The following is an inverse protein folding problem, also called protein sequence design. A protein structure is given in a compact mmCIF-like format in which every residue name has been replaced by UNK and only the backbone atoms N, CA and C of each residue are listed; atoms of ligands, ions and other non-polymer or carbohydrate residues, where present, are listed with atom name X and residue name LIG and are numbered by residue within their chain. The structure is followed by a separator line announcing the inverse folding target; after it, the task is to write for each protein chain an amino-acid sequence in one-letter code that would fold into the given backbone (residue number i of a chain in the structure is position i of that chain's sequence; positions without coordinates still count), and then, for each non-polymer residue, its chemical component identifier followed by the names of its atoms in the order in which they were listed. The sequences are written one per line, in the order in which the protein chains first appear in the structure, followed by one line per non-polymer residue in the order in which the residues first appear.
data_IF_478689885801
#
_entry.id   IF_478689885801
#
_cell.length_a   1.000
_cell.length_b   1.000
_cell.length_c   1.000
_cell.angle_alpha   90.00
_cell.angle_beta   90.00
_cell.angle_gamma   90.00
#
_symmetry.space_group_name_H-M   'P 1'
#
loop_
_entity.id
_entity.type
_entity.pdbx_description
1 polymer ?
#
# COMPACT_ATOMS: atom_id res chain seq x y z
N UNK A 1 -12.96 -20.62 -0.51
CA UNK A 1 -11.81 -20.72 -0.93
C UNK A 1 -11.62 -18.54 -2.03
N UNK A 2 -11.42 -17.82 -1.03
CA UNK A 2 -10.87 -16.93 -1.72
C UNK A 2 -9.47 -16.62 -2.90
N UNK A 3 -10.07 -16.35 -4.07
CA UNK A 3 -8.93 -16.42 -4.94
C UNK A 3 -8.04 -14.89 -4.60
N UNK A 4 -6.70 -15.38 -4.23
CA UNK A 4 -5.57 -14.67 -3.94
C UNK A 4 -5.84 -13.36 -4.80
N UNK A 5 -6.42 -12.28 -4.18
CA UNK A 5 -5.97 -10.94 -4.80
C UNK A 5 -4.97 -10.79 -5.00
N UNK A 6 -4.62 -10.62 -6.33
CA UNK A 6 -2.99 -10.31 -7.24
C UNK A 6 -2.69 -8.79 -6.63
N UNK A 7 -2.14 -8.28 -6.03
CA UNK A 7 -1.66 -6.87 -5.76
C UNK A 7 -0.89 -6.73 -7.00
N UNK A 8 -1.72 -6.24 -8.13
CA UNK A 8 -1.63 -5.61 -9.12
C UNK A 8 -1.85 -4.33 -9.16
N UNK A 9 -1.69 -3.32 -8.22
CA UNK A 9 -1.33 -1.82 -7.62
C UNK A 9 -0.12 -1.61 -6.50
N UNK A 10 0.77 -3.01 -6.78
CA UNK A 10 1.96 -2.75 -5.61
C UNK A 10 3.39 -2.41 -6.67
N UNK A 11 3.36 -1.13 -7.72
CA UNK A 11 4.69 -1.44 -7.99
C UNK A 11 4.97 0.17 -7.55
N UNK A 12 5.92 -0.29 -6.97
CA UNK A 12 6.55 0.74 -5.96
C UNK A 12 6.52 1.93 -6.90
N UNK A 13 6.67 2.98 -6.09
CA UNK A 13 6.48 4.46 -7.01
C UNK A 13 8.15 4.46 -7.16
N UNK A 14 8.58 5.31 -8.30
CA UNK A 14 10.16 5.97 -8.19
C UNK A 14 10.49 6.40 -6.47
N UNK A 15 9.82 7.58 -6.11
CA UNK A 15 10.35 7.95 -4.69
C UNK A 15 10.23 6.50 -3.64
N UNK A 16 9.25 5.52 -3.63
CA UNK A 16 10.01 4.27 -3.08
C UNK A 16 11.19 3.67 -3.22
N UNK A 17 11.56 3.57 -4.56
CA UNK A 17 12.84 3.18 -5.23
C UNK A 17 13.92 3.81 -4.59
N UNK A 18 13.60 4.88 -5.08
CA UNK A 18 14.96 6.00 -4.58
C UNK A 18 15.28 6.13 -2.96
N UNK A 19 14.02 5.98 -2.12
CA UNK A 19 14.24 6.14 -0.84
C UNK A 19 14.81 4.30 -0.32
N UNK A 20 14.20 3.43 -0.92
CA UNK A 20 14.98 2.27 -0.93
C UNK A 20 16.34 2.32 -0.75
N UNK A 21 16.46 2.87 -2.00
CA UNK A 21 18.48 3.06 -2.44
C UNK A 21 19.12 4.04 -1.77
N UNK A 22 18.49 4.70 -1.21
CA UNK A 22 19.27 5.40 -0.24
C UNK A 22 18.99 5.34 1.40
N UNK A 23 18.24 4.30 1.60
CA UNK A 23 18.04 3.43 2.91
C UNK A 23 19.12 2.45 2.68
N UNK A 24 18.85 1.89 1.64
CA UNK A 24 20.43 0.86 1.29
C UNK A 24 21.84 1.45 1.19
N UNK A 25 21.81 2.89 0.53
CA UNK A 25 23.68 2.67 1.16
C UNK A 25 23.77 3.47 2.33
N UNK A 26 22.85 4.34 3.32
CA UNK A 26 22.83 4.86 4.54
C UNK A 26 23.21 3.57 5.23
N UNK A 27 22.77 2.22 5.80
CA UNK A 27 22.95 0.81 6.12
C UNK A 27 24.54 0.50 5.88
N UNK A 28 24.98 0.65 4.58
CA UNK A 28 26.27 0.00 4.60
C UNK A 28 27.21 0.97 4.71
N UNK A 29 27.06 2.56 5.03
CA UNK A 29 27.75 3.13 6.16
C UNK A 29 27.50 3.34 7.39
N UNK A 30 26.11 2.72 8.20
CA UNK A 30 26.51 2.68 9.38
C UNK A 30 27.17 1.15 10.16
N UNK A 31 27.65 1.54 10.78
CA UNK A 31 28.71 0.12 11.05
C UNK A 31 27.26 -0.93 12.04
N UNK A 32 28.05 -1.70 12.05
CA UNK A 32 26.56 -3.00 12.49
C UNK A 32 26.54 -2.41 13.56
N UNK A 33 27.19 -1.95 14.52
CA UNK A 33 26.91 -1.66 16.10
C UNK A 33 26.32 -0.12 16.03
N UNK A 34 26.07 0.27 15.16
CA UNK A 34 25.18 2.08 15.11
C UNK A 34 23.85 1.80 15.23
N UNK A 35 23.50 0.87 14.53
CA UNK A 35 22.19 0.84 15.00
C UNK A 35 21.30 0.08 15.89
N UNK A 36 22.33 -0.79 16.76
CA UNK A 36 22.14 -0.59 18.58
C UNK A 36 22.36 0.94 19.38
N UNK A 37 23.56 1.83 18.84
CA UNK A 37 23.60 2.81 19.81
C UNK A 37 22.99 3.93 19.28
N UNK A 38 21.92 4.30 18.10
CA UNK A 38 21.06 4.78 17.67
C UNK A 38 19.53 4.39 18.46
N UNK A 39 19.51 3.07 18.18
CA UNK A 39 18.03 2.48 19.21
C UNK A 39 18.38 2.62 20.88
N UNK A 40 19.70 3.22 21.36
CA UNK A 40 20.16 3.24 22.51
C UNK A 40 19.51 4.74 23.32
N UNK A 41 20.27 6.07 21.87
CA UNK A 41 19.85 7.19 22.26
C UNK A 41 18.38 7.59 22.30
N UNK A 42 17.64 6.74 20.76
CA UNK A 42 16.58 7.22 20.71
C UNK A 42 15.52 6.87 22.52
N UNK A 43 15.76 5.59 22.65
CA UNK A 43 14.98 5.07 23.61
C UNK A 43 16.03 5.88 25.05
N UNK A 44 17.15 6.55 25.00
CA UNK A 44 17.37 7.56 26.03
C UNK A 44 16.35 8.90 25.99
N UNK A 45 16.76 9.39 24.96
CA UNK A 45 15.85 10.69 24.48
C UNK A 45 14.37 10.30 24.83
N UNK A 46 13.92 9.60 24.36
CA UNK A 46 12.72 8.74 25.02
C UNK A 46 12.30 9.05 25.90
N UNK A 47 12.90 8.13 27.01
CA UNK A 47 13.16 8.11 28.36
C UNK A 47 13.37 9.53 29.33
N UNK A 48 13.96 10.43 28.75
CA UNK A 48 14.16 12.14 29.45
C UNK A 48 12.95 12.69 29.12
N UNK A 49 12.55 12.47 27.94
CA UNK A 49 10.93 13.46 27.58
C UNK A 49 9.77 12.41 28.31
N UNK A 50 9.67 11.33 28.61
CA UNK A 50 8.59 10.83 29.72
C UNK A 50 8.47 11.34 30.96
N UNK A 51 10.34 11.22 31.27
CA UNK A 51 10.45 12.01 33.05
C UNK A 51 10.22 13.57 33.05
N UNK A 52 10.52 14.56 31.76
CA UNK A 52 9.98 15.66 31.59
C UNK A 52 8.72 15.80 31.76
N UNK A 53 7.92 15.08 31.10
CA UNK A 53 6.44 15.07 31.19
C UNK A 53 5.47 14.63 32.18
N UNK A 54 6.10 13.66 33.10
CA UNK A 54 5.87 13.95 34.36
C UNK A 54 5.98 14.69 35.65
N UNK A 55 7.34 15.05 35.41
CA UNK A 55 7.48 16.29 35.72
C UNK A 55 6.43 17.33 35.87
N UNK A 56 6.42 17.93 34.49
CA UNK A 56 5.56 19.09 33.92
C UNK A 56 3.89 18.49 34.82
N UNK A 57 3.57 17.51 34.95
CA UNK A 57 2.58 16.82 35.26
C UNK A 57 2.06 16.96 36.63
N UNK A 58 3.28 16.47 37.12
CA UNK A 58 3.27 16.78 38.59
C UNK A 58 3.38 17.86 39.75
N UNK A 59 4.03 18.89 38.62
CA UNK A 59 4.12 19.88 39.57
C UNK A 59 3.27 20.85 39.34
N UNK A 60 1.95 20.60 38.10
CA UNK A 60 0.90 21.04 37.28
C UNK A 60 -0.11 20.73 38.56
N UNK A 61 -0.33 19.05 39.30
CA UNK A 61 -1.20 18.75 39.80
C UNK A 61 -0.63 19.43 41.82
N UNK A 62 0.51 20.07 41.64
CA UNK A 62 0.74 20.56 42.97
C UNK A 62 0.60 21.85 42.81
N UNK A 63 0.71 22.51 41.89
CA UNK A 63 0.91 24.26 41.63
C UNK A 63 -1.12 25.10 42.14
N UNK A 64 -1.83 24.16 42.42
CA UNK A 64 -3.04 24.58 42.76
C UNK A 64 -3.75 24.96 41.45
N UNK A 65 -4.48 25.71 41.37
CA UNK A 65 -5.53 26.22 40.28
C UNK A 65 -4.73 27.93 39.90
N UNK A 66 -3.72 28.41 40.83
CA UNK A 66 -3.52 29.90 41.16
C UNK A 66 -2.62 30.22 39.94
N UNK A 67 -1.89 29.41 39.25
CA UNK A 67 -0.98 30.27 38.08
C UNK A 67 -0.78 29.64 36.47
N UNK A 68 -1.43 27.92 36.19
CA UNK A 68 -0.84 27.89 35.52
C UNK A 68 -2.61 26.80 35.33
N UNK A 69 -2.93 26.55 33.98
CA UNK A 69 -4.17 26.48 33.57
C UNK A 69 -3.92 24.53 33.88
N UNK A 70 -4.53 23.79 34.12
CA UNK A 70 -4.17 22.64 34.53
C UNK A 70 -4.20 21.85 33.07
N UNK A 71 -5.02 22.22 32.18
CA UNK A 71 -5.55 22.28 30.67
C UNK A 71 -3.67 22.11 29.55
N UNK A 72 -3.03 23.60 30.09
CA UNK A 72 -1.89 23.50 29.52
C UNK A 72 -0.98 22.51 30.23
N UNK A 73 -0.67 22.02 31.45
CA UNK A 73 0.27 20.87 32.27
C UNK A 73 -0.10 19.75 31.52
N UNK A 74 -1.51 19.39 30.83
CA UNK A 74 -1.89 18.61 30.56
C UNK A 74 -1.50 18.04 28.57
N UNK A 75 -1.52 18.81 28.06
CA UNK A 75 -1.44 19.18 26.73
C UNK A 75 0.16 18.99 26.48
N UNK A 76 1.10 19.45 27.18
CA UNK A 76 2.21 19.64 27.14
C UNK A 76 2.94 17.92 27.54
N UNK A 77 2.47 17.19 28.37
CA UNK A 77 2.46 16.22 28.68
C UNK A 77 2.35 14.85 28.04
N UNK A 78 1.00 15.34 27.66
CA UNK A 78 0.43 14.48 26.60
C UNK A 78 1.61 14.56 24.98
N UNK A 79 1.75 15.79 24.78
CA UNK A 79 2.67 15.98 23.74
C UNK A 79 4.01 15.37 24.09
N UNK A 80 4.58 15.15 24.93
CA UNK A 80 6.04 14.60 25.34
C UNK A 80 5.84 13.18 25.28
N UNK A 81 4.67 12.76 25.81
CA UNK A 81 4.63 10.86 25.62
C UNK A 81 4.05 10.49 24.69
N UNK A 82 3.29 11.43 23.57
CA UNK A 82 3.12 11.14 22.27
C UNK A 82 4.62 10.99 21.59
N UNK A 83 4.93 11.70 21.64
CA UNK A 83 7.11 11.97 21.28
C UNK A 83 7.81 10.79 21.40
N UNK A 84 7.30 10.76 23.24
CA UNK A 84 8.50 9.60 23.60
C UNK A 84 7.76 8.05 23.38
N UNK A 85 6.64 8.05 22.81
CA UNK A 85 5.72 6.49 22.42
C UNK A 85 6.30 6.61 20.91
N UNK A 86 6.36 7.93 20.00
CA UNK A 86 6.80 7.89 18.83
C UNK A 86 8.07 6.97 18.64
N UNK A 87 9.27 7.68 19.39
CA UNK A 87 10.94 6.76 19.39
C UNK A 87 10.88 6.11 19.76
N UNK A 88 9.85 5.33 20.62
CA UNK A 88 10.52 3.94 20.90
C UNK A 88 9.94 2.87 19.56
N UNK A 89 9.11 3.97 19.13
CA UNK A 89 8.21 2.31 18.27
C UNK A 89 9.12 2.72 16.78
N UNK A 90 9.99 3.44 16.68
CA UNK A 90 10.81 3.89 15.39
C UNK A 90 11.86 2.43 15.08
N UNK A 91 12.18 1.50 15.92
CA UNK A 91 13.47 0.94 15.88
C UNK A 91 12.50 -0.50 15.62
N UNK A 92 11.23 -0.41 15.79
CA UNK A 92 10.44 -1.60 15.77
C UNK A 92 9.90 -1.67 14.03
N UNK A 93 9.22 -0.62 14.10
CA UNK A 93 9.27 -0.33 12.69
C UNK A 93 10.04 -0.80 11.24
N UNK A 94 11.01 -0.49 11.16
CA UNK A 94 12.46 -0.81 10.52
C UNK A 94 12.97 -1.66 10.49
N UNK A 95 12.32 -2.75 11.66
CA UNK A 95 12.94 -4.22 12.13
C UNK A 95 12.05 -5.18 10.80
N UNK A 96 10.78 -4.72 10.27
CA UNK A 96 10.08 -5.62 10.10
C UNK A 96 10.97 -6.16 8.42
N UNK A 97 11.39 -7.44 8.58
CA UNK A 97 11.89 -8.09 7.85
C UNK A 97 11.29 -7.64 6.04
N UNK A 98 11.56 -7.29 5.43
CA UNK A 98 11.07 -6.79 3.95
C UNK A 98 10.53 -8.67 3.49
N UNK A 99 9.44 -9.10 3.28
CA UNK A 99 8.53 -10.52 3.34
C UNK A 99 9.89 -10.93 2.39
N UNK A 100 10.83 -12.19 2.40
CA UNK A 100 11.55 -12.18 1.61
C UNK A 100 10.54 -12.48 -0.14
N UNK A 101 11.08 -11.17 -0.82
CA UNK A 101 10.84 -11.66 -2.36
C UNK A 101 10.90 -12.96 -3.00
N UNK A 102 10.07 -13.23 -2.89
CA UNK A 102 9.47 -15.00 -3.35
C UNK A 102 10.88 -15.19 -4.39
N UNK A 103 11.30 -15.63 -4.12
CA UNK A 103 12.53 -15.85 -5.80
C UNK A 103 11.29 -16.70 -6.40
N UNK A 104 10.99 -16.46 -7.92
CA UNK A 104 10.42 -16.77 -8.59
C UNK A 104 11.07 -18.08 -8.60
N UNK A 105 10.63 -19.06 -8.30
CA UNK A 105 11.38 -20.40 -8.87
C UNK A 105 10.49 -20.83 -10.34
N UNK A 106 11.47 -20.46 -11.08
CA UNK A 106 11.67 -20.77 -12.71
C UNK A 106 10.86 -22.39 -12.23
N UNK A 107 9.85 -23.35 -12.70
CA UNK A 107 9.41 -24.45 -12.84
C UNK A 107 10.73 -25.11 -13.79
N UNK A 108 11.38 -25.96 -13.19
CA UNK A 108 12.32 -26.61 -13.74
C UNK A 108 11.21 -27.40 -14.80
N UNK A 109 11.32 -27.50 -16.34
CA UNK A 109 10.92 -28.12 -17.71
C UNK A 109 10.15 -29.91 -16.80
N UNK A 110 9.06 -30.25 -16.76
CA UNK A 110 9.16 -31.44 -16.66
C UNK A 110 9.21 -32.14 -17.90
N UNK A 111 9.97 -33.81 -18.00
CA UNK A 111 9.68 -33.84 -19.11
C UNK A 111 8.27 -34.56 -19.67
N UNK A 112 7.88 -34.32 -20.63
CA UNK A 112 6.03 -34.71 -21.59
C UNK A 112 6.30 -35.88 -21.58
N UNK A 113 4.96 -36.72 -21.06
CA UNK A 113 4.52 -37.92 -21.03
C UNK A 113 3.39 -37.83 -21.79
N UNK A 114 3.36 -38.17 -23.12
CA UNK A 114 2.12 -37.99 -23.98
C UNK A 114 0.84 -39.03 -23.42
N UNK A 115 -0.13 -38.28 -22.59
CA UNK A 115 -1.14 -39.18 -22.77
C UNK A 115 -2.29 -38.08 -23.08
N UNK A 116 -2.68 -38.33 -24.29
CA UNK A 116 -3.96 -38.12 -24.91
C UNK A 116 -5.54 -38.21 -23.71
N UNK A 117 -5.54 -36.90 -23.31
CA UNK A 117 -7.27 -36.84 -22.00
C UNK A 117 -7.93 -35.27 -22.69
N UNK A 118 -8.82 -35.66 -23.50
CA UNK A 118 -9.79 -34.38 -23.74
C UNK A 118 -9.98 -33.66 -22.55
N UNK A 119 -8.83 -32.16 -22.95
CA UNK A 119 -9.03 -30.86 -22.25
C UNK A 119 -9.44 -30.26 -22.90
N UNK A 120 -10.86 -29.38 -21.93
CA UNK A 120 -11.48 -28.18 -22.63
C UNK A 120 -10.15 -26.99 -23.64
N UNK A 121 -11.04 -26.73 -24.62
CA UNK A 121 -10.49 -26.01 -25.59
C UNK A 121 -9.87 -25.14 -24.81
N UNK A 122 -8.21 -24.24 -25.14
CA UNK A 122 -7.93 -22.75 -24.62
C UNK A 122 -8.60 -22.14 -25.17
N UNK A 123 -9.50 -21.55 -24.35
CA UNK A 123 -10.14 -19.66 -25.18
C UNK A 123 -8.81 -18.79 -25.63
N UNK A 124 -9.00 -18.76 -26.85
CA UNK A 124 -8.12 -17.73 -27.14
C UNK A 124 -7.75 -16.27 -26.27
N UNK A 125 -6.34 -16.95 -26.04
CA UNK A 125 -6.13 -16.14 -24.91
C UNK A 125 -5.70 -14.32 -25.83
N UNK A 126 -6.97 -13.47 -24.85
CA UNK A 126 -6.86 -11.86 -25.70
C UNK A 126 -5.38 -11.52 -25.59
N UNK A 127 -5.26 -11.04 -27.13
CA UNK A 127 -3.68 -10.35 -27.83
C UNK A 127 -3.58 -8.92 -26.80
N UNK A 128 -4.07 -8.72 -26.07
CA UNK A 128 -4.32 -7.22 -24.98
C UNK A 128 -3.67 -7.79 -23.78
N UNK A 129 -2.72 -7.37 -23.29
CA UNK A 129 -2.56 -7.53 -22.08
C UNK A 129 -3.44 -6.66 -20.85
N UNK A 130 -3.64 -7.49 -20.04
CA UNK A 130 -4.66 -6.70 -18.50
C UNK A 130 -4.25 -5.39 -18.59
N UNK A 131 -2.84 -5.23 -18.73
CA UNK A 131 -2.08 -3.79 -17.87
C UNK A 131 -2.41 -2.81 -19.16
N UNK A 132 -2.33 -3.38 -20.67
CA UNK A 132 -2.49 -1.82 -21.87
C UNK A 132 -4.03 -1.46 -21.60
N UNK A 133 -5.02 -2.45 -21.20
CA UNK A 133 -6.79 -1.88 -20.67
C UNK A 133 -6.89 -1.15 -20.30
N UNK A 134 -6.18 -1.58 -18.83
CA UNK A 134 -6.44 -0.46 -17.42
C UNK A 134 -5.74 0.72 -18.19
N UNK A 135 -4.27 0.84 -18.65
CA UNK A 135 -3.89 2.20 -18.65
C UNK A 135 -4.20 2.65 -19.98
N UNK A 136 -5.48 2.58 -21.08
CA UNK A 136 -6.38 2.95 -21.99
C UNK A 136 -7.57 3.64 -20.84
N UNK A 137 -7.93 2.97 -19.81
CA UNK A 137 -9.00 3.25 -19.13
C UNK A 137 -8.69 4.72 -18.02
N UNK A 138 -7.46 4.21 -17.82
CA UNK A 138 -6.77 5.45 -16.82
C UNK A 138 -6.66 7.00 -17.80
N UNK A 139 -5.95 6.63 -19.32
CA UNK A 139 -6.52 8.00 -20.45
C UNK A 139 -7.81 8.38 -20.34
N UNK A 140 -8.35 7.72 -20.39
CA UNK A 140 -10.30 8.16 -20.63
C UNK A 140 -10.41 8.51 -19.13
N UNK A 141 -9.53 9.05 -18.35
CA UNK A 141 -9.95 9.40 -16.90
C UNK A 141 -10.80 8.56 -16.45
N UNK A 142 -10.99 7.38 -16.57
CA UNK A 142 -12.07 6.24 -15.79
C UNK A 142 -11.31 6.18 -14.28
N UNK A 143 -12.08 6.79 -12.86
CA UNK A 143 -11.63 5.86 -11.85
C UNK A 143 -10.95 4.66 -11.63
N UNK A 144 -10.03 4.59 -11.28
CA UNK A 144 -9.61 3.49 -10.29
C UNK A 144 -10.38 2.09 -9.80
N UNK A 145 -10.89 2.50 -9.03
CA UNK A 145 -12.04 1.85 -8.48
C UNK A 145 -13.33 1.10 -9.30
N UNK A 146 -13.39 2.39 -10.64
CA UNK A 146 -14.23 1.54 -11.27
C UNK A 146 -13.50 0.85 -12.53
N UNK A 147 -12.67 0.92 -12.90
CA UNK A 147 -11.44 0.06 -13.30
C UNK A 147 -11.48 -1.67 -12.86
N UNK A 148 -11.57 -1.36 -11.69
CA UNK A 148 -11.53 -2.81 -10.99
C UNK A 148 -12.79 -3.14 -11.03
N UNK A 149 -14.32 -2.69 -10.89
CA UNK A 149 -15.22 -2.92 -10.87
C UNK A 149 -15.55 -3.83 -12.33
N UNK A 150 -15.29 -2.72 -13.63
CA UNK A 150 -15.26 -3.45 -14.54
C UNK A 150 -14.57 -5.12 -14.70
N UNK A 151 -13.61 -5.02 -13.97
CA UNK A 151 -12.66 -6.16 -14.46
C UNK A 151 -13.20 -7.76 -13.35
N UNK A 152 -13.47 -6.94 -12.06
CA UNK A 152 -14.57 -8.09 -11.09
C UNK A 152 -15.48 -8.57 -12.15
N UNK A 153 -16.25 -7.26 -12.67
CA UNK A 153 -17.43 -7.94 -13.63
C UNK A 153 -16.77 -9.14 -15.30
N UNK A 154 -16.03 -9.20 -15.52
CA UNK A 154 -15.43 -10.51 -16.61
C UNK A 154 -15.15 -9.20 -17.62
N UNK A 155 -15.18 -7.67 -17.33
CA UNK A 155 -14.84 -6.50 -18.33
C UNK A 155 -13.56 -6.39 -18.77
N UNK A 156 -12.70 -7.21 -19.34
CA UNK A 156 -11.49 -6.95 -19.11
C UNK A 156 -10.63 -7.00 -20.30
N UNK A 157 -11.16 -6.48 -21.47
CA UNK A 157 -10.61 -5.97 -22.90
C UNK A 157 -11.26 -5.11 -23.28
N UNK A 158 -10.96 -4.04 -24.09
CA UNK A 158 -11.75 -3.22 -25.23
C UNK A 158 -13.05 -4.09 -25.68
N UNK A 159 -12.77 -4.86 -26.37
CA UNK A 159 -13.83 -5.81 -27.00
C UNK A 159 -15.05 -6.09 -26.18
N UNK A 160 -14.58 -6.24 -24.99
CA UNK A 160 -15.44 -6.85 -23.87
C UNK A 160 -16.32 -5.98 -23.62
N UNK A 161 -15.99 -4.71 -23.61
CA UNK A 161 -16.59 -3.00 -23.60
C UNK A 161 -17.31 -3.55 -24.60
N UNK A 162 -16.69 -3.30 -25.54
CA UNK A 162 -17.92 -3.35 -27.17
C UNK A 162 -19.00 -4.37 -26.95
N UNK A 163 -18.59 -5.20 -27.18
CA UNK A 163 -19.69 -6.65 -26.63
C UNK A 163 -20.65 -6.19 -25.77
N UNK A 164 -20.66 -5.78 -24.65
CA UNK A 164 -21.40 -5.50 -23.52
C UNK A 164 -22.70 -4.21 -23.85
N UNK A 165 -23.61 -4.68 -23.70
CA UNK A 165 -24.84 -3.52 -23.50
C UNK A 165 -24.65 -2.65 -22.65
N UNK A 166 -25.11 -1.53 -22.87
CA UNK A 166 -25.40 -0.33 -21.85
C UNK A 166 -25.48 -0.58 -20.60
N UNK A 167 -26.82 -1.20 -20.10
CA UNK A 167 -27.67 -2.01 -19.35
C UNK A 167 -26.40 -2.67 -18.52
N UNK A 168 -25.50 -3.63 -19.05
CA UNK A 168 -25.05 -4.83 -18.40
C UNK A 168 -23.94 -3.70 -17.77
N UNK A 169 -23.33 -2.64 -18.85
CA UNK A 169 -22.25 -1.82 -17.90
C UNK A 169 -23.04 -0.62 -16.65
N UNK A 170 -24.19 -0.18 -17.25
CA UNK A 170 -24.75 0.27 -15.95
C UNK A 170 -25.21 -0.26 -14.55
N UNK A 171 -25.29 -1.81 -14.36
CA UNK A 171 -25.60 -2.56 -13.83
C UNK A 171 -24.31 -2.70 -12.61
N UNK A 172 -22.96 -2.37 -13.20
CA UNK A 172 -21.56 -2.38 -12.47
C UNK A 172 -21.72 -1.48 -11.60
N UNK A 173 -21.11 -1.61 -10.31
CA UNK A 173 -21.32 -0.58 -9.25
C UNK A 173 -20.69 0.18 -9.32
N UNK A 174 -20.62 1.86 -9.79
CA UNK A 174 -19.87 2.39 -9.70
C UNK A 174 -19.68 3.28 -11.12
N UNK A 175 -20.32 2.60 -12.24
CA UNK A 175 -20.38 3.07 -13.66
C UNK A 175 -21.89 3.79 -13.63
N UNK A 176 -21.72 5.04 -13.30
CA UNK A 176 -22.49 6.23 -14.28
C UNK A 176 -22.79 6.15 -15.43
N UNK A 177 -23.86 6.97 -15.91
CA UNK A 177 -24.16 7.40 -17.17
C UNK A 177 -22.82 8.06 -18.06
N UNK A 178 -22.66 9.41 -17.13
CA UNK A 178 -21.03 9.99 -17.35
C UNK A 178 -19.81 8.65 -17.74
N UNK A 179 -20.02 7.84 -16.75
CA UNK A 179 -18.94 7.20 -17.03
C UNK A 179 -18.95 6.25 -18.27
N UNK A 180 -20.03 5.32 -18.63
CA UNK A 180 -20.83 5.41 -20.04
C UNK A 180 -20.16 5.68 -20.91
N UNK A 181 -20.88 6.67 -21.18
CA UNK A 181 -20.60 7.85 -22.11
C UNK A 181 -19.31 8.19 -22.63
N UNK A 182 -17.84 7.84 -21.15
CA UNK A 182 -16.72 8.11 -21.59
C UNK A 182 -16.47 6.64 -22.04
N UNK A 183 -16.66 5.66 -21.63
CA UNK A 183 -15.84 4.10 -21.96
C UNK A 183 -16.75 3.77 -23.32
N UNK A 184 -17.99 4.64 -24.03
CA UNK A 184 -18.12 4.41 -25.27
C UNK A 184 -17.49 5.11 -26.39
N UNK A 185 -17.29 6.23 -26.21
CA UNK A 185 -16.37 7.26 -26.76
C UNK A 185 -14.91 7.13 -26.62
N UNK A 186 -14.38 6.39 -26.11
CA UNK A 186 -12.53 5.83 -25.87
C UNK A 186 -13.03 4.52 -26.53
N UNK A 187 -14.23 3.46 -26.46
CA UNK A 187 -13.89 2.03 -27.15
C UNK A 187 -14.83 1.87 -28.03
N UNK A 188 -15.87 2.39 -27.99
CA UNK A 188 -17.15 2.40 -28.67
C UNK A 188 -16.71 2.09 -30.37
N UNK A 189 -15.94 1.98 -31.20
CA UNK A 189 -16.07 2.00 -32.72
C UNK A 189 -15.43 0.83 -32.95
#
# INVERSE_FOLDING_TARGET
MYPAHDNLYQEATLFDQAFAALGQRLRAWLPARAEQRWALAFRGQAALFALLGLGVLLHGLQAGAADASPLVALMASAGLMATAHFLFNIPRQAARPAAPARARREPAPAPVRDMHRNRPQPQPQPRVSPRDFLNELRQAGVNVRIAKALFTAGVRTPEAVRRSSDTALLAIHGVGPATLRRLRETFGE
#
